data_IF_023389761895
#
_entry.id   IF_023389761895
#
_cell.length_a   1.000
_cell.length_b   1.000
_cell.length_c   1.000
_cell.angle_alpha   90.00
_cell.angle_beta   90.00
_cell.angle_gamma   90.00
#
_symmetry.space_group_name_H-M   'P 1'
#
loop_
_entity.id
_entity.type
_entity.pdbx_description
1 polymer ?
#
# COMPACT_ATOMS: atom_id res chain seq x y z
N UNK A 1 13.65 -11.89 -8.47
CA UNK A 1 14.60 -12.10 -7.61
C UNK A 1 14.27 -10.61 -6.64
N UNK A 2 13.51 -10.37 -5.48
CA UNK A 2 13.06 -9.33 -4.62
C UNK A 2 12.66 -9.55 -3.22
N UNK A 3 13.28 -10.68 -2.66
CA UNK A 3 12.65 -10.75 -1.10
C UNK A 3 13.80 -9.71 -0.03
N UNK A 4 14.31 -9.16 -0.50
CA UNK A 4 14.86 -8.24 0.24
C UNK A 4 14.54 -6.63 1.26
N UNK A 5 13.04 -6.57 1.33
CA UNK A 5 12.70 -5.82 1.76
C UNK A 5 12.15 -5.81 3.34
N UNK A 6 12.21 -7.10 4.23
CA UNK A 6 11.30 -6.84 5.51
C UNK A 6 12.61 -7.00 6.67
N UNK A 7 13.69 -6.67 6.83
CA UNK A 7 14.76 -6.60 7.58
C UNK A 7 15.75 -5.57 8.34
N UNK A 8 14.47 -4.09 7.89
CA UNK A 8 15.75 -3.06 8.11
C UNK A 8 14.56 -1.94 8.47
N UNK A 9 13.75 -2.75 10.07
CA UNK A 9 12.62 -1.47 10.70
C UNK A 9 13.52 -1.00 11.82
N UNK A 10 14.65 -1.65 12.89
CA UNK A 10 15.40 -1.37 13.60
C UNK A 10 16.98 -0.52 13.85
N UNK A 11 16.83 -0.21 12.39
CA UNK A 11 18.32 0.59 12.11
C UNK A 11 17.87 2.13 11.96
N UNK A 12 16.36 2.57 12.52
CA UNK A 12 16.59 4.06 12.62
C UNK A 12 17.65 4.67 13.15
N UNK A 13 18.83 4.42 12.97
CA UNK A 13 20.27 5.22 13.72
C UNK A 13 19.80 6.43 13.44
N UNK A 14 19.95 7.08 15.01
CA UNK A 14 20.12 8.79 15.24
C UNK A 14 21.22 9.58 13.87
N UNK A 15 21.32 9.00 13.33
CA UNK A 15 22.24 9.88 12.01
C UNK A 15 21.80 10.46 10.86
N UNK A 16 20.52 10.17 10.70
CA UNK A 16 19.97 10.49 9.32
C UNK A 16 19.01 11.68 9.59
N UNK A 17 19.46 12.79 10.09
CA UNK A 17 18.52 14.06 10.36
C UNK A 17 18.40 14.98 9.50
N UNK A 18 18.95 14.90 8.58
CA UNK A 18 18.71 15.51 7.30
C UNK A 18 18.19 15.48 6.29
N UNK A 19 17.64 14.48 5.88
CA UNK A 19 16.50 14.36 4.48
C UNK A 19 15.18 14.44 4.98
N UNK A 20 14.30 15.31 4.50
CA UNK A 20 12.91 15.00 5.03
C UNK A 20 12.31 13.71 3.71
N UNK A 21 12.30 12.33 4.32
CA UNK A 21 11.97 11.61 4.16
C UNK A 21 10.28 10.69 4.44
N UNK A 22 9.58 10.75 3.35
CA UNK A 22 8.32 10.48 3.20
C UNK A 22 8.05 8.46 3.76
N UNK A 23 7.55 8.15 4.86
CA UNK A 23 7.15 7.05 4.25
C UNK A 23 6.60 6.24 4.42
N UNK A 24 5.97 5.55 3.36
CA UNK A 24 4.55 4.61 3.15
C UNK A 24 4.32 3.65 2.76
N UNK A 25 3.18 3.21 3.83
CA UNK A 25 3.18 1.42 3.99
C UNK A 25 1.66 0.73 3.53
N UNK A 26 2.23 -0.11 2.54
CA UNK A 26 0.99 -1.01 1.51
C UNK A 26 1.15 -2.66 1.75
N UNK A 27 -0.04 -3.54 2.39
CA UNK A 27 0.42 -4.43 2.36
C UNK A 27 -0.12 -6.14 1.25
N UNK A 28 -0.23 -6.64 1.46
CA UNK A 28 -0.25 -7.94 0.51
C UNK A 28 0.68 -9.33 0.72
N UNK A 29 -0.42 -10.76 0.33
CA UNK A 29 -0.18 -12.03 0.83
C UNK A 29 0.07 -12.51 -0.74
N UNK A 30 0.88 -13.29 -1.20
CA UNK A 30 1.10 -14.03 -2.68
C UNK A 30 1.11 -15.91 -2.25
N UNK A 31 -0.04 -16.02 -3.65
CA UNK A 31 0.44 -17.80 -3.55
C UNK A 31 -0.05 -18.02 -5.37
N UNK A 32 0.58 -19.07 -5.69
CA UNK A 32 0.85 -18.76 -6.97
C UNK A 32 0.06 -20.12 -7.54
N UNK A 33 -0.50 -20.71 -8.83
CA UNK A 33 -0.16 -21.36 -9.81
C UNK A 33 -1.97 -21.61 -10.09
N UNK A 34 -1.80 -23.08 -11.35
CA UNK A 34 -2.04 -22.21 -13.04
C UNK A 34 -2.93 -23.17 -13.50
N UNK A 35 -3.22 -22.80 -14.92
CA UNK A 35 -4.24 -23.72 -16.12
C UNK A 35 -5.14 -24.66 -16.13
N UNK A 36 -5.84 -23.99 -16.82
CA UNK A 36 -6.59 -25.02 -17.33
C UNK A 36 -7.30 -24.59 -18.77
N UNK A 37 -7.60 -25.47 -19.65
CA UNK A 37 -7.81 -25.40 -21.37
C UNK A 37 -9.52 -25.58 -21.42
N UNK A 38 -9.81 -24.40 -21.91
CA UNK A 38 -11.31 -24.83 -23.58
C UNK A 38 -12.19 -25.64 -23.04
N UNK A 39 -13.26 -25.58 -22.78
CA UNK A 39 -14.39 -26.11 -23.20
C UNK A 39 -15.72 -25.05 -23.83
N UNK A 40 -16.05 -25.28 -24.91
CA UNK A 40 -17.26 -24.00 -25.39
C UNK A 40 -18.53 -24.91 -25.38
N UNK A 41 -19.30 -24.69 -24.76
CA UNK A 41 -20.77 -25.05 -24.67
C UNK A 41 -21.94 -23.76 -24.02
N UNK A 42 -22.49 -23.90 -24.96
CA UNK A 42 -23.88 -23.10 -24.47
C UNK A 42 -24.42 -23.07 -23.91
N UNK A 43 -24.34 -22.32 -22.56
CA UNK A 43 -25.13 -22.17 -21.35
C UNK A 43 -25.96 -21.06 -21.53
N UNK A 44 -27.40 -21.19 -21.09
CA UNK A 44 -28.09 -20.67 -20.56
C UNK A 44 -27.39 -19.55 -19.92
N UNK A 45 -27.17 -18.14 -19.45
CA UNK A 45 -27.12 -17.35 -18.48
C UNK A 45 -28.15 -17.78 -17.21
N UNK A 46 -27.72 -18.69 -16.49
CA UNK A 46 -28.37 -18.82 -15.07
C UNK A 46 -27.75 -17.02 -14.38
N UNK A 47 -28.30 -16.43 -13.88
CA UNK A 47 -27.98 -15.24 -13.31
C UNK A 47 -27.11 -15.92 -12.28
N UNK A 48 -25.84 -15.41 -12.75
CA UNK A 48 -24.97 -15.59 -11.73
C UNK A 48 -25.41 -14.80 -10.11
N UNK A 49 -25.64 -15.93 -9.21
CA UNK A 49 -26.00 -15.72 -7.61
C UNK A 49 -24.59 -14.77 -7.15
N UNK A 50 -24.62 -13.62 -7.44
CA UNK A 50 -23.55 -12.81 -6.57
C UNK A 50 -23.44 -13.16 -5.10
N UNK A 51 -22.68 -14.45 -5.00
CA UNK A 51 -22.18 -15.05 -3.77
C UNK A 51 -21.65 -13.77 -2.68
N UNK A 52 -22.22 -12.99 -1.60
CA UNK A 52 -21.32 -11.14 -1.53
C UNK A 52 -20.29 -11.63 -0.77
N UNK A 53 -19.32 -11.11 -1.52
CA UNK A 53 -17.81 -11.43 -1.32
C UNK A 53 -17.52 -11.25 0.15
N UNK A 54 -16.69 -11.98 0.82
CA UNK A 54 -16.31 -11.88 2.49
C UNK A 54 -15.63 -10.92 2.37
N UNK A 55 -16.31 -9.61 3.59
CA UNK A 55 -15.73 -8.59 3.44
C UNK A 55 -14.26 -8.31 3.67
N UNK A 56 -13.39 -9.69 3.98
CA UNK A 56 -12.22 -9.65 4.39
C UNK A 56 -11.34 -9.77 3.06
N UNK A 57 -12.28 -10.47 1.93
CA UNK A 57 -11.63 -10.59 -0.13
C UNK A 57 -11.85 -9.39 -0.19
N UNK A 58 -13.04 -8.86 0.05
CA UNK A 58 -13.19 -7.09 -0.37
C UNK A 58 -12.15 -6.24 -0.22
N UNK A 59 -11.55 -6.64 0.54
CA UNK A 59 -10.56 -5.56 1.57
C UNK A 59 -8.81 -6.12 0.87
N UNK A 60 -8.74 -7.53 1.12
CA UNK A 60 -7.49 -7.98 0.20
C UNK A 60 -7.44 -7.12 -1.32
N UNK A 61 -8.94 -7.51 -1.49
CA UNK A 61 -8.99 -6.85 -3.21
C UNK A 61 -7.98 -5.13 -3.53
N UNK A 62 -8.84 -4.78 -2.64
CA UNK A 62 -8.96 -2.72 -2.71
C UNK A 62 -7.45 -2.62 -2.63
N UNK A 63 -6.55 -3.61 -1.43
CA UNK A 63 -5.21 -3.57 -0.97
C UNK A 63 -4.31 -3.88 -2.12
N UNK A 64 -4.81 -5.10 -2.40
CA UNK A 64 -3.43 -5.12 -3.96
C UNK A 64 -3.73 -4.58 -5.00
N UNK A 65 -4.98 -4.01 -5.55
CA UNK A 65 -5.09 -2.97 -6.61
C UNK A 65 -4.55 -1.74 -6.09
N UNK A 66 -4.41 -1.25 -5.23
CA UNK A 66 -3.39 -0.21 -4.47
C UNK A 66 -1.67 -0.05 -4.77
N UNK A 67 -1.75 -1.59 -4.42
CA UNK A 67 -0.03 -2.36 -4.26
C UNK A 67 0.32 -1.98 -5.87
N UNK A 68 0.23 -2.03 -6.93
CA UNK A 68 0.48 -1.70 -8.33
C UNK A 68 0.94 -0.15 -8.44
N UNK A 69 -0.23 0.41 -8.23
CA UNK A 69 0.75 1.99 -8.07
C UNK A 69 1.36 2.05 -7.35
N UNK A 70 1.86 2.17 -5.54
CA UNK A 70 2.97 2.18 -5.32
C UNK A 70 3.87 1.64 -5.53
N UNK A 71 3.70 0.11 -6.30
CA UNK A 71 5.10 -0.06 -7.23
C UNK A 71 5.63 0.98 -8.22
N UNK A 72 4.48 0.82 -8.85
CA UNK A 72 4.79 1.86 -10.09
C UNK A 72 5.69 3.36 -9.48
N UNK A 73 5.22 4.03 -8.48
CA UNK A 73 5.95 5.38 -7.87
C UNK A 73 7.16 5.06 -6.87
N UNK A 74 7.25 3.55 -6.57
CA UNK A 74 8.35 3.55 -5.60
C UNK A 74 9.72 3.41 -7.08
N UNK A 75 9.48 3.23 -8.15
CA UNK A 75 10.21 3.18 -9.12
C UNK A 75 10.72 3.95 -10.38
N UNK A 76 9.62 5.13 -10.00
CA UNK A 76 9.35 6.38 -10.58
C UNK A 76 10.78 6.95 -10.35
N UNK A 77 11.22 7.82 -11.19
CA UNK A 77 12.39 9.02 -11.18
C UNK A 77 12.23 9.84 -9.97
N UNK A 78 10.89 10.18 -10.38
CA UNK A 78 10.48 11.53 -9.34
C UNK A 78 10.59 11.57 -7.94
N UNK A 79 10.20 9.71 -8.01
CA UNK A 79 9.93 9.59 -6.14
C UNK A 79 11.08 9.01 -5.71
N UNK A 80 11.86 8.25 -6.33
CA UNK A 80 12.75 7.28 -5.91
C UNK A 80 13.82 7.70 -5.11
N UNK A 81 13.93 8.89 -5.12
CA UNK A 81 15.35 9.69 -4.43
C UNK A 81 14.73 10.29 -2.97
N UNK A 82 13.37 10.65 -3.24
CA UNK A 82 12.86 12.06 -2.74
C UNK A 82 11.86 11.03 -1.45
N UNK A 83 10.90 9.64 -1.99
CA UNK A 83 9.84 8.79 -1.43
C UNK A 83 10.44 7.74 -0.84
N UNK A 84 10.03 7.28 0.24
CA UNK A 84 10.57 6.15 1.02
C UNK A 84 8.78 5.64 0.73
N UNK A 85 8.77 4.11 -0.02
CA UNK A 85 7.65 3.17 0.41
C UNK A 85 7.95 2.16 1.22
N UNK A 86 6.87 2.30 2.74
CA UNK A 86 7.21 0.76 3.80
C UNK A 86 6.46 0.34 3.97
N UNK A 87 5.42 -1.02 3.28
CA UNK A 87 4.83 -1.87 3.53
C UNK A 87 4.66 -2.12 5.21
N UNK A 88 3.12 -1.96 5.64
CA UNK A 88 3.04 -1.98 7.40
C UNK A 88 1.86 -2.82 7.54
N UNK A 89 2.11 -4.06 8.26
CA UNK A 89 1.27 -5.11 8.20
C UNK A 89 0.75 -5.12 9.87
N UNK A 90 -0.61 -5.08 9.71
CA UNK A 90 -1.31 -5.82 10.78
C UNK A 90 -1.20 -6.41 11.88
N UNK A 91 -0.98 -7.84 11.08
CA UNK A 91 -0.69 -8.92 11.66
C UNK A 91 0.94 -9.74 11.97
N UNK A 92 1.53 -8.76 11.36
CA UNK A 92 3.20 -9.61 11.23
C UNK A 92 4.12 -8.74 11.99
N UNK A 93 3.91 -7.32 11.39
CA UNK A 93 5.11 -6.51 11.46
C UNK A 93 5.38 -5.42 12.85
N UNK A 94 4.69 -4.21 12.64
CA UNK A 94 4.08 -3.77 13.70
C UNK A 94 2.56 -3.21 14.05
N UNK A 95 2.10 -4.03 15.16
CA UNK A 95 0.76 -3.72 15.56
C UNK A 95 0.69 -2.31 15.85
N UNK A 96 1.59 -1.84 16.52
CA UNK A 96 1.62 -0.41 17.46
C UNK A 96 1.80 0.72 17.22
N UNK A 97 2.03 0.85 15.19
CA UNK A 97 1.99 1.58 14.21
C UNK A 97 -0.04 1.42 14.40
N UNK A 98 -0.43 1.37 14.04
CA UNK A 98 -2.20 0.99 13.58
C UNK A 98 -2.69 1.49 14.53
N UNK A 99 -2.31 1.53 15.96
CA UNK A 99 -2.25 2.00 17.59
C UNK A 99 -2.29 3.82 17.39
N UNK A 100 -0.81 3.67 17.77
CA UNK A 100 -0.08 5.29 17.33
C UNK A 100 -1.04 6.24 16.24
N UNK A 101 -1.32 5.55 15.52
CA UNK A 101 -1.52 6.59 14.36
C UNK A 101 -3.39 6.26 13.92
N UNK A 102 -3.96 5.65 14.89
CA UNK A 102 -5.45 5.44 15.28
C UNK A 102 -5.73 5.32 13.14
N UNK A 103 -5.30 3.78 12.73
CA UNK A 103 -5.72 3.75 11.66
C UNK A 103 -6.84 2.56 11.81
N UNK A 104 -7.56 2.93 11.66
CA UNK A 104 -9.50 2.32 12.01
C UNK A 104 -9.68 1.18 10.45
N UNK A 105 -9.39 1.64 9.12
CA UNK A 105 -9.59 1.17 7.83
C UNK A 105 -8.20 0.65 6.93
N UNK A 106 -8.72 -0.46 6.40
CA UNK A 106 -7.58 -0.51 5.04
C UNK A 106 -8.00 0.02 3.50
N UNK A 107 -7.37 -0.25 2.35
CA UNK A 107 -5.71 1.01 2.59
C UNK A 107 -5.72 2.38 3.25
N UNK A 108 -4.72 2.27 3.91
CA UNK A 108 -4.30 3.88 4.64
C UNK A 108 -3.37 4.14 4.35
N UNK A 109 -2.87 5.56 3.63
CA UNK A 109 -1.65 6.27 3.57
C UNK A 109 -1.31 7.34 5.02
N UNK A 110 -0.24 6.53 5.77
CA UNK A 110 0.15 7.73 6.28
C UNK A 110 1.53 8.27 5.75
N UNK A 111 1.66 9.78 6.20
CA UNK A 111 2.26 10.32 5.56
C UNK A 111 3.17 11.06 6.57
N UNK A 112 4.87 10.62 6.38
CA UNK A 112 5.64 10.89 7.71
C UNK A 112 6.52 11.81 7.20
N UNK A 113 6.44 13.44 7.80
CA UNK A 113 8.05 13.80 7.15
C UNK A 113 8.79 14.57 8.63
N UNK A 114 10.01 14.03 8.73
CA UNK A 114 10.96 14.81 9.80
C UNK A 114 10.64 14.00 11.12
N UNK A 115 9.97 12.55 11.32
CA UNK A 115 9.37 12.06 12.04
C UNK A 115 7.89 12.62 12.49
N UNK A 116 7.34 13.47 12.28
CA UNK A 116 6.03 14.01 11.82
C UNK A 116 5.04 13.45 11.15
N UNK A 117 3.94 12.99 11.67
CA UNK A 117 2.71 12.47 11.14
C UNK A 117 1.89 14.09 10.40
N UNK A 118 2.36 14.23 8.92
CA UNK A 118 1.85 15.32 8.22
C UNK A 118 0.04 15.01 7.33
N UNK A 119 -0.03 14.05 7.23
CA UNK A 119 -0.96 13.34 6.70
C UNK A 119 -1.41 11.90 6.92
N UNK A 120 -2.86 11.29 6.75
CA UNK A 120 -3.43 10.50 6.71
C UNK A 120 -4.50 10.52 5.59
N UNK A 121 -4.59 9.26 4.91
CA UNK A 121 -5.48 8.95 3.59
C UNK A 121 -6.13 7.64 4.04
N UNK A 122 -7.48 7.52 4.31
CA UNK A 122 -8.22 6.86 4.26
C UNK A 122 -8.88 6.28 2.65
N UNK A 123 -8.20 6.62 1.80
CA UNK A 123 -8.62 6.56 0.04
C UNK A 123 -8.29 5.33 -1.00
N UNK A 124 -9.10 4.70 -1.56
CA UNK A 124 -8.56 3.76 -2.80
C UNK A 124 -8.62 4.37 -3.98
N UNK A 125 -8.64 5.97 -4.04
CA UNK A 125 -7.94 6.49 -5.28
C UNK A 125 -6.98 7.35 -5.66
N UNK A 126 -5.96 6.30 -6.53
CA UNK A 126 -4.30 6.83 -6.86
C UNK A 126 -4.20 7.90 -6.80
N UNK A 127 -5.26 8.86 -7.83
CA UNK A 127 -4.79 10.12 -7.80
C UNK A 127 -4.72 11.19 -6.77
N UNK A 128 -5.84 11.25 -5.76
CA UNK A 128 -5.85 12.28 -4.24
C UNK A 128 -4.44 11.55 -4.02
N UNK A 129 -3.96 10.04 -3.51
CA UNK A 129 -2.51 9.95 -3.07
C UNK A 129 -1.61 10.03 -3.65
N UNK A 130 -1.38 10.31 -5.09
CA UNK A 130 -0.13 10.88 -5.97
C UNK A 130 -0.29 12.68 -5.93
N UNK A 131 -1.27 13.23 -5.93
CA UNK A 131 -1.68 14.42 -5.67
C UNK A 131 -0.90 15.10 -3.85
N UNK A 132 -1.21 14.01 -2.93
CA UNK A 132 -1.18 14.54 -1.50
C UNK A 132 0.93 14.31 -1.64
N UNK A 133 1.26 12.82 -2.27
CA UNK A 133 2.80 13.30 -2.24
C UNK A 133 3.26 14.48 -2.83
N UNK A 134 2.88 14.97 -4.02
CA UNK A 134 3.33 15.75 -5.07
C UNK A 134 3.36 17.16 -4.20
N UNK A 135 2.49 17.73 -3.17
CA UNK A 135 1.83 18.64 -2.80
C UNK A 135 2.75 18.58 -1.20
N UNK A 136 3.12 17.47 -0.77
CA UNK A 136 4.57 17.28 0.39
C UNK A 136 5.14 17.67 -0.03
N UNK A 137 6.18 17.26 -1.55
CA UNK A 137 7.22 17.06 -2.14
C UNK A 137 7.47 18.57 -2.65
N UNK A 138 6.73 19.27 -2.83
CA UNK A 138 6.70 20.65 -3.50
C UNK A 138 6.53 21.75 -2.57
N UNK A 139 5.93 21.20 -1.39
CA UNK A 139 6.00 22.25 -0.13
C UNK A 139 4.61 23.56 -0.05
N UNK A 140 3.83 23.00 -0.89
CA UNK A 140 2.44 23.69 -1.02
C UNK A 140 2.09 22.93 0.27
N UNK A 141 0.80 23.76 1.14
CA UNK A 141 0.68 23.38 2.54
C UNK A 141 -0.76 24.41 2.05
#
# INVERSE_FOLDING_TARGET
MNEAWYDKLDEINHNDAEKPMITLGLLSFGVLAPFYVAYRKQQQEEPQEQSPLNKDEQRRERCSRMERFVDSWSTEAEYIDRVLFRKCNKESSNPDIFEKYNVKSLPTFLFIKNNEQVALLTTGDPVQIETAINDHLNGKK
#
